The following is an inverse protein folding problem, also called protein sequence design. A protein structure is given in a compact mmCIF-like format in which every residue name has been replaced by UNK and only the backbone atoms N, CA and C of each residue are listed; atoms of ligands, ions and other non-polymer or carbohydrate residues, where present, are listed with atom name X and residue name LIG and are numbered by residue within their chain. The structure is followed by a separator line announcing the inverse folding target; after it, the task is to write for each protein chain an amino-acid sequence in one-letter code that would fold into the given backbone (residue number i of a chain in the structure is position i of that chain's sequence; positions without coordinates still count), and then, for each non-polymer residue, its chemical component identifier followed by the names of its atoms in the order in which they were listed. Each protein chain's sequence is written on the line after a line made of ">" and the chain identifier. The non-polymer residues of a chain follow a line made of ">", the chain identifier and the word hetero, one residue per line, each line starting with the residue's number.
data_IF_760815382149
#
_entry.id   IF_760815382149
#
_cell.length_a   1.000
_cell.length_b   1.000
_cell.length_c   1.000
_cell.angle_alpha   90.00
_cell.angle_beta   90.00
_cell.angle_gamma   90.00
#
_symmetry.space_group_name_H-M   'P 1'
#
loop_
_entity.id
_entity.type
_entity.pdbx_description
1 polymer ?
#
# COMPACT_ATOMS: atom_id res chain seq x y z
N UNK A 1 20.32 16.68 22.64
CA UNK A 1 19.11 15.58 21.71
C UNK A 1 20.01 14.16 21.55
N UNK A 2 19.99 13.20 22.06
CA UNK A 2 20.91 12.06 22.16
C UNK A 2 20.70 11.02 20.86
N UNK A 3 21.88 10.76 20.25
CA UNK A 3 21.26 9.36 18.89
C UNK A 3 20.77 8.49 19.25
N UNK A 4 20.62 8.16 20.48
CA UNK A 4 19.73 7.32 20.40
C UNK A 4 17.99 7.58 20.55
N UNK A 5 17.47 8.97 20.36
CA UNK A 5 16.20 9.29 20.24
C UNK A 5 15.78 9.34 18.21
N UNK A 6 17.17 9.41 17.75
CA UNK A 6 17.51 9.11 15.88
C UNK A 6 16.90 8.13 15.55
N UNK A 7 16.85 7.05 15.99
CA UNK A 7 16.15 5.28 15.72
C UNK A 7 14.59 5.14 16.22
N UNK A 8 14.00 6.47 15.90
CA UNK A 8 12.70 6.43 15.90
C UNK A 8 12.45 5.11 14.36
N UNK A 9 12.51 4.60 14.67
CA UNK A 9 11.27 2.83 13.97
C UNK A 9 11.18 3.34 12.62
N UNK A 10 12.37 2.84 12.13
CA UNK A 10 12.68 2.71 10.76
C UNK A 10 11.41 2.43 9.93
N UNK A 11 10.93 1.15 10.76
CA UNK A 11 9.13 0.39 9.95
C UNK A 11 7.78 1.60 10.08
N UNK A 12 8.61 2.50 10.04
CA UNK A 12 7.35 3.93 10.14
C UNK A 12 7.94 4.94 9.07
N UNK A 13 8.89 4.63 8.41
CA UNK A 13 9.29 5.70 7.99
C UNK A 13 9.05 5.77 6.38
N UNK A 14 8.35 5.18 5.98
CA UNK A 14 7.77 4.60 4.30
C UNK A 14 6.86 4.14 4.22
N UNK A 15 6.04 4.46 3.14
CA UNK A 15 4.69 4.11 2.75
C UNK A 15 4.67 3.00 2.00
N UNK A 16 3.37 2.33 2.48
CA UNK A 16 3.49 0.97 1.71
C UNK A 16 1.99 1.33 0.70
N UNK A 17 2.27 -0.07 -0.24
CA UNK A 17 0.89 0.20 -0.75
C UNK A 17 1.25 -1.49 -1.89
N UNK A 18 -0.02 -1.49 -2.66
CA UNK A 18 -0.12 -1.91 -4.20
C UNK A 18 0.69 -1.88 -5.11
N UNK A 19 1.35 -2.42 -6.25
CA UNK A 19 1.31 -2.06 -7.63
C UNK A 19 0.64 -3.22 -8.30
N UNK A 20 -0.60 -3.04 -9.22
CA UNK A 20 -0.91 -3.76 -10.10
C UNK A 20 0.18 -3.43 -11.93
N UNK A 21 0.93 -4.36 -11.57
CA UNK A 21 1.76 -4.37 -13.25
C UNK A 21 1.09 -5.24 -14.03
N UNK A 22 1.13 -5.00 -15.43
CA UNK A 22 1.04 -6.01 -16.68
C UNK A 22 2.47 -6.08 -16.44
N UNK A 23 2.65 -7.67 -17.27
CA UNK A 23 3.75 -8.44 -17.56
C UNK A 23 4.70 -7.62 -18.13
N UNK A 24 4.69 -7.10 -18.98
CA UNK A 24 5.43 -5.96 -19.93
C UNK A 24 4.46 -4.41 -20.12
N UNK A 25 5.12 -3.73 -19.17
CA UNK A 25 4.59 -2.41 -18.76
C UNK A 25 5.02 -1.49 -19.60
N UNK A 26 4.61 -0.64 -20.29
CA UNK A 26 4.42 0.47 -21.22
C UNK A 26 5.19 1.71 -20.07
N UNK A 27 4.96 1.99 -19.03
CA UNK A 27 5.09 2.88 -17.88
C UNK A 27 3.43 3.36 -17.43
N UNK A 28 2.95 4.18 -18.02
CA UNK A 28 1.81 4.56 -17.15
C UNK A 28 0.17 3.46 -17.72
N UNK A 29 0.86 2.28 -17.68
CA UNK A 29 -0.23 1.30 -17.49
C UNK A 29 -0.48 0.43 -16.20
N UNK A 30 0.16 1.22 -15.15
CA UNK A 30 -0.01 0.31 -13.93
C UNK A 30 -1.09 0.96 -13.26
N UNK A 31 -1.59 0.17 -11.89
CA UNK A 31 -2.68 0.54 -10.86
C UNK A 31 -1.84 0.42 -10.01
N UNK A 32 -1.84 1.68 -8.90
CA UNK A 32 -1.30 1.52 -7.08
C UNK A 32 -2.54 1.97 -6.48
N UNK A 33 -2.46 1.29 -5.13
CA UNK A 33 -3.53 0.38 -4.35
C UNK A 33 -2.86 0.37 -2.63
N UNK A 34 -3.11 1.65 -2.26
CA UNK A 34 -2.44 2.38 -0.97
C UNK A 34 -3.93 2.88 0.09
N UNK A 35 -3.65 3.13 1.23
CA UNK A 35 -4.25 3.69 1.85
C UNK A 35 -3.07 4.80 3.23
N UNK A 36 -3.70 6.28 3.64
CA UNK A 36 -3.05 7.37 3.43
C UNK A 36 -4.07 7.94 4.71
N UNK A 37 -3.42 8.44 5.50
CA UNK A 37 -3.86 9.25 6.66
C UNK A 37 -2.91 10.63 6.29
N UNK A 38 -2.39 11.05 5.29
CA UNK A 38 -1.66 12.53 4.93
C UNK A 38 -2.52 13.05 3.93
N UNK A 39 -2.15 14.50 4.13
CA UNK A 39 -2.61 15.62 3.49
C UNK A 39 -3.44 15.41 2.44
N UNK A 40 -4.55 15.84 2.66
CA UNK A 40 -5.25 16.23 1.47
C UNK A 40 -5.96 17.78 1.18
N UNK A 41 -5.91 18.39 -0.03
CA UNK A 41 -5.88 19.32 -0.49
C UNK A 41 -7.50 19.20 -1.21
N UNK A 42 -8.26 20.38 -0.96
CA UNK A 42 -9.37 20.55 -1.50
C UNK A 42 -8.98 21.21 -2.87
N UNK A 43 -10.26 21.62 -4.27
CA UNK A 43 -9.98 23.07 -4.98
C UNK A 43 -9.20 24.02 -5.04
N UNK A 44 -9.75 24.89 -3.35
CA UNK A 44 -9.27 25.86 -3.33
C UNK A 44 -7.55 25.68 -2.58
N UNK A 45 -7.21 24.19 -2.49
CA UNK A 45 -5.93 24.51 -1.73
C UNK A 45 -6.02 24.26 -0.13
N UNK A 46 -7.20 24.07 0.77
CA UNK A 46 -7.31 23.94 2.24
C UNK A 46 -7.38 22.81 1.87
N UNK A 47 -6.43 22.10 3.30
CA UNK A 47 -6.03 21.23 3.72
C UNK A 47 -8.08 20.84 4.42
N UNK A 48 -8.36 19.11 3.73
CA UNK A 48 -9.61 19.00 3.82
C UNK A 48 -9.31 17.55 4.66
N UNK A 49 -8.20 17.04 5.16
CA UNK A 49 -8.00 15.55 6.67
C UNK A 49 -7.31 16.22 7.39
N UNK A 50 -8.21 17.47 8.46
CA UNK A 50 -7.46 17.59 9.57
C UNK A 50 -6.69 16.97 10.32
N UNK A 51 -7.85 15.71 10.66
CA UNK A 51 -7.76 14.92 11.89
C UNK A 51 -6.98 13.56 11.45
N UNK A 52 -6.24 13.63 10.18
CA UNK A 52 -5.41 12.47 9.51
C UNK A 52 -6.38 11.08 9.25
N UNK A 53 -7.70 11.28 8.63
CA UNK A 53 -8.53 9.85 8.98
C UNK A 53 -7.22 8.85 7.82
N UNK A 54 -7.62 8.22 7.74
CA UNK A 54 -7.20 6.95 7.15
C UNK A 54 -8.13 6.62 5.31
N UNK A 55 -7.57 6.95 4.36
CA UNK A 55 -8.74 6.83 3.78
C UNK A 55 -7.46 5.76 2.41
N UNK A 56 -8.64 4.58 1.74
CA UNK A 56 -8.10 4.45 0.47
C UNK A 56 -8.37 4.62 -0.62
N UNK A 57 -7.30 4.73 -1.49
CA UNK A 57 -6.80 5.39 -2.86
C UNK A 57 -6.50 4.55 -3.80
N UNK A 58 -7.25 4.49 -4.85
CA UNK A 58 -7.01 4.25 -6.17
C UNK A 58 -6.47 5.48 -7.19
N UNK A 59 -4.96 4.66 -7.72
CA UNK A 59 -4.12 5.88 -8.53
C UNK A 59 -4.04 5.12 -9.77
N UNK A 60 -4.87 5.50 -11.12
CA UNK A 60 -4.56 4.97 -12.48
C UNK A 60 -3.57 5.71 -13.31
N UNK A 61 -3.03 4.86 -14.18
CA UNK A 61 -1.95 5.36 -15.18
C UNK A 61 -0.61 5.69 -14.22
N UNK A 62 -0.45 4.96 -13.62
CA UNK A 62 0.82 5.16 -12.74
C UNK A 62 2.00 4.40 -13.45
N UNK A 63 3.02 6.04 -13.53
CA UNK A 63 4.16 5.33 -14.14
C UNK A 63 5.21 5.29 -12.53
N UNK A 64 5.62 3.85 -12.33
CA UNK A 64 6.55 3.56 -10.88
C UNK A 64 7.93 4.31 -11.13
N UNK A 65 8.30 4.46 -12.42
CA UNK A 65 9.70 5.25 -12.74
C UNK A 65 9.45 6.67 -12.23
N UNK A 66 8.47 7.43 -12.44
CA UNK A 66 8.32 8.62 -12.17
C UNK A 66 8.40 9.20 -10.72
N UNK A 67 8.07 7.87 -10.08
CA UNK A 67 7.91 8.38 -8.38
C UNK A 67 10.08 8.72 -8.10
N UNK A 68 9.98 10.01 -7.52
CA UNK A 68 11.25 10.44 -7.36
C UNK A 68 11.39 9.83 -5.84
N UNK A 69 9.97 9.24 -5.24
CA UNK A 69 9.98 8.46 -3.89
C UNK A 69 9.48 6.61 -3.52
N UNK A 70 10.09 6.23 -4.97
CA UNK A 70 10.00 5.22 -4.57
C UNK A 70 11.25 4.38 -4.54
N UNK A 71 11.66 3.57 -3.38
CA UNK A 71 12.55 3.04 -2.97
C UNK A 71 12.56 1.44 -3.35
N UNK A 72 11.93 0.89 -3.44
CA UNK A 72 11.69 -0.89 -4.16
C UNK A 72 10.33 -1.43 -4.11
N UNK A 73 10.13 -2.59 -5.10
CA UNK A 73 9.44 -2.93 -5.11
C UNK A 73 9.32 -5.05 -4.41
N UNK A 74 8.41 -5.16 -3.94
CA UNK A 74 8.30 -7.02 -3.91
C UNK A 74 7.56 -7.30 -4.54
N UNK A 75 7.60 -8.56 -5.35
CA UNK A 75 6.43 -9.09 -6.01
C UNK A 75 6.08 -10.29 -5.73
N UNK A 76 4.96 -10.07 -4.92
CA UNK A 76 4.11 -11.31 -4.07
C UNK A 76 3.45 -12.22 -4.65
N UNK A 77 3.51 -12.43 -5.69
CA UNK A 77 2.10 -12.85 -7.04
C UNK A 77 2.09 -12.55 -8.24
N UNK A 78 1.67 -13.89 -8.75
CA UNK A 78 0.92 -13.06 -10.14
C UNK A 78 -1.07 -13.22 -10.20
N UNK A 79 -1.76 -12.34 -10.43
CA UNK A 79 -2.61 -12.36 -10.85
C UNK A 79 -3.36 -13.21 -12.02
N UNK A 80 -4.66 -13.76 -11.69
CA UNK A 80 -5.16 -14.54 -12.99
C UNK A 80 -5.71 -13.92 -13.35
N UNK A 81 -5.18 -13.51 -15.14
CA UNK A 81 -6.25 -12.73 -16.53
C UNK A 81 -7.51 -12.89 -16.17
N UNK A 82 -8.39 -13.26 -15.46
CA UNK A 82 -9.77 -13.80 -15.13
C UNK A 82 -10.38 -12.73 -13.77
N UNK A 83 -9.60 -12.15 -13.07
CA UNK A 83 -9.21 -10.92 -11.47
C UNK A 83 -9.27 -9.82 -12.72
N UNK A 84 -10.20 -9.80 -12.78
CA UNK A 84 -10.15 -7.48 -13.17
C UNK A 84 -9.67 -7.09 -12.35
N UNK A 85 -9.62 -5.49 -12.85
CA UNK A 85 -9.09 -4.38 -12.08
C UNK A 85 -9.87 -3.97 -11.38
N UNK A 86 -11.05 -4.06 -11.45
CA UNK A 86 -12.20 -3.55 -10.31
C UNK A 86 -12.54 -5.02 -9.43
N UNK A 87 -12.72 -6.30 -9.76
CA UNK A 87 -12.39 -7.62 -8.38
C UNK A 87 -11.03 -7.28 -7.59
N UNK A 88 -9.84 -6.53 -7.86
CA UNK A 88 -8.93 -6.26 -6.97
C UNK A 88 -9.49 -5.27 -6.16
N UNK A 89 -9.60 -3.53 -7.24
CA UNK A 89 -10.47 -2.76 -6.13
C UNK A 89 -11.15 -3.04 -5.27
N UNK A 90 -12.21 -3.35 -5.46
CA UNK A 90 -13.07 -4.32 -4.74
C UNK A 90 -12.78 -5.04 -3.29
N UNK A 91 -11.83 -6.04 -3.42
CA UNK A 91 -11.66 -6.77 -2.54
C UNK A 91 -10.31 -5.62 -1.85
N UNK A 92 -9.41 -4.91 -2.09
CA UNK A 92 -8.73 -3.94 -1.35
C UNK A 92 -9.57 -2.75 -0.67
N UNK A 93 -10.64 -2.53 -1.51
CA UNK A 93 -11.33 -1.93 -0.50
C UNK A 93 -12.83 -2.43 0.37
N UNK A 94 -12.69 -3.50 0.46
CA UNK A 94 -13.25 -4.37 1.82
C UNK A 94 -11.92 -4.83 3.09
N UNK A 95 -10.68 -4.51 2.59
CA UNK A 95 -10.04 -4.39 3.87
C UNK A 95 -10.75 -3.21 4.82
N UNK A 96 -10.40 -3.84 6.18
CA UNK A 96 -10.24 -3.06 7.21
C UNK A 96 -9.33 -1.51 7.16
N UNK A 97 -9.26 -0.45 7.23
CA UNK A 97 -8.46 1.32 7.48
C UNK A 97 -7.95 0.66 8.82
N UNK A 98 -6.36 1.23 8.93
CA UNK A 98 -5.82 0.73 9.91
C UNK A 98 -6.28 1.42 10.74
N UNK A 99 -6.39 0.76 12.25
CA UNK A 99 -7.11 1.74 13.46
C UNK A 99 -5.85 2.32 14.16
N UNK A 100 -5.59 3.99 14.51
CA UNK A 100 -5.34 4.86 14.62
C UNK A 100 -5.16 4.77 16.10
N UNK A 101 -5.78 3.86 16.87
CA UNK A 101 -5.96 4.18 18.50
C UNK A 101 -4.65 2.93 19.11
N UNK A 102 -4.89 2.25 18.11
CA UNK A 102 -3.99 1.07 17.99
C UNK A 102 -2.82 1.14 17.54
N UNK A 103 -2.33 2.17 17.13
CA UNK A 103 -1.29 2.78 16.29
C UNK A 103 -0.69 2.06 15.46
N UNK A 104 -1.77 1.51 14.49
CA UNK A 104 -1.35 1.11 12.92
C UNK A 104 -1.35 1.94 12.12
N UNK A 105 -0.71 1.37 10.58
CA UNK A 105 -0.06 2.65 9.65
C UNK A 105 -0.33 1.55 8.68
N UNK A 106 -0.42 2.27 6.97
CA UNK A 106 -0.26 1.68 5.74
C UNK A 106 0.38 -0.16 5.38
N UNK A 107 1.95 -0.09 6.49
CA UNK A 107 1.55 -1.62 6.46
C UNK A 107 1.11 -2.75 6.81
N UNK A 108 0.23 -2.20 7.64
CA UNK A 108 -0.64 -3.33 8.52
C UNK A 108 -1.85 -3.19 7.96
N UNK A 109 -2.04 -2.28 6.89
CA UNK A 109 -3.42 -2.42 6.10
C UNK A 109 -2.93 -3.31 4.37
N UNK A 110 -1.48 -3.39 4.41
CA UNK A 110 -0.99 -4.39 3.25
C UNK A 110 -0.59 -5.33 3.87
N UNK A 111 -0.38 -5.70 4.95
CA UNK A 111 -0.37 -7.09 5.42
C UNK A 111 -1.91 -7.59 5.59
N UNK A 112 -2.75 -7.45 6.40
CA UNK A 112 -4.06 -7.25 5.87
C UNK A 112 -4.86 -7.71 4.74
N UNK A 113 -4.66 -7.08 3.80
CA UNK A 113 -5.05 -7.20 2.27
C UNK A 113 -3.87 -8.08 1.87
N UNK A 114 -2.64 -8.61 1.75
CA UNK A 114 -2.00 -9.51 1.12
C UNK A 114 -2.48 -10.94 2.33
N UNK A 115 -2.98 -11.27 3.15
CA UNK A 115 -3.82 -12.19 3.79
C UNK A 115 -5.25 -12.04 3.33
N UNK A 116 -6.03 -11.53 2.75
CA UNK A 116 -7.52 -11.16 2.01
C UNK A 116 -6.89 -11.58 0.76
N UNK A 117 -6.08 -11.14 -0.15
CA UNK A 117 -5.69 -11.90 -1.18
C UNK A 117 -5.16 -13.34 -1.23
N UNK A 118 -4.68 -13.44 -0.26
CA UNK A 118 -4.14 -15.02 -0.21
C UNK A 118 -5.54 -16.04 0.02
N UNK A 119 -6.35 -15.58 0.84
CA UNK A 119 -7.68 -15.87 1.00
C UNK A 119 -8.84 -16.18 0.46
N UNK A 120 -8.72 -15.30 -0.87
CA UNK A 120 -9.52 -15.25 -1.81
C UNK A 120 -8.80 -15.88 -3.37
N UNK A 121 -7.74 -16.55 -2.78
CA UNK A 121 -6.83 -17.36 -3.85
C UNK A 121 -6.75 -16.36 -4.59
N UNK A 122 -6.57 -15.07 -4.81
CA UNK A 122 -6.19 -14.18 -5.98
C UNK A 122 -4.48 -13.83 -6.50
N UNK A 123 -3.72 -14.32 -5.19
CA UNK A 123 -2.45 -14.61 -4.91
C UNK A 123 -1.81 -15.66 -4.70
N UNK A 124 -0.96 -16.23 -5.09
CA UNK A 124 -0.14 -17.52 -3.80
C UNK A 124 -0.17 -17.57 -2.46
N UNK A 125 -0.15 -18.61 -2.17
CA UNK A 125 -0.11 -19.00 -0.64
C UNK A 125 1.68 -18.65 -0.16
N UNK A 126 2.10 -17.89 0.76
CA UNK A 126 3.39 -18.05 1.14
C UNK A 126 3.06 -17.81 2.41
N UNK A 127 4.47 -17.72 3.50
CA UNK A 127 3.91 -17.51 4.54
C UNK A 127 4.23 -16.08 5.02
N UNK A 128 3.06 -15.24 5.86
CA UNK A 128 3.35 -14.05 6.14
C UNK A 128 3.90 -13.31 6.92
N UNK A 129 4.19 -14.23 8.08
CA UNK A 129 5.23 -13.65 8.97
C UNK A 129 6.57 -13.94 8.84
N UNK A 130 6.95 -14.71 8.11
CA UNK A 130 8.19 -14.40 7.71
C UNK A 130 8.58 -13.67 6.82
N UNK A 131 7.42 -13.46 5.38
CA UNK A 131 7.49 -12.19 4.82
C UNK A 131 7.26 -10.78 5.49
N UNK A 132 6.55 -10.59 6.70
CA UNK A 132 7.16 -9.31 7.90
C UNK A 132 8.17 -9.19 8.26
N UNK A 133 8.82 -10.59 8.62
CA UNK A 133 10.35 -10.74 9.40
C UNK A 133 11.44 -9.99 8.30
N UNK A 134 10.68 -10.29 6.78
CA UNK A 134 12.12 -9.91 6.25
C UNK A 134 11.98 -8.37 5.61
N UNK A 135 10.79 -7.39 5.93
CA UNK A 135 10.94 -5.95 5.90
C UNK A 135 12.20 -5.38 6.79
N UNK A 136 13.11 -5.40 6.25
CA UNK A 136 14.21 -4.61 6.74
C UNK A 136 14.31 -3.18 6.11
N UNK A 137 13.08 -2.57 6.18
CA UNK A 137 13.06 -1.16 5.23
C UNK A 137 12.30 -0.31 6.45
#
# INVERSE_FOLDING_TARGET
>A
MSLREGIRNTYGAYHWGFLLSPKKSNGRDNMAFDVSDGVRLGETGHELNLERDWSFRVKNNVNPLESGRLIGRVMIGKVSPQTTENDLETILRGVALPDKESGERCRHWVWNAISTLQNESVIPNFDIEEFKSKQCL
#
